data_IF_482261418338
#
_entry.id   IF_482261418338
#
_cell.length_a   1.000
_cell.length_b   1.000
_cell.length_c   1.000
_cell.angle_alpha   90.00
_cell.angle_beta   90.00
_cell.angle_gamma   90.00
#
_symmetry.space_group_name_H-M   'P 1'
#
loop_
_entity.id
_entity.type
_entity.pdbx_description
1 polymer ?
#
# COMPACT_ATOMS: atom_id res chain seq x y z
N UNK A 1 -17.52 -32.02 -32.02
CA UNK A 1 -16.80 -31.99 -30.47
C UNK A 1 -16.40 -30.58 -30.33
N UNK A 2 -16.92 -29.49 -29.96
CA UNK A 2 -16.54 -28.24 -29.42
C UNK A 2 -15.85 -28.77 -28.65
N UNK A 3 -14.18 -28.42 -28.32
CA UNK A 3 -13.84 -28.41 -26.88
C UNK A 3 -13.03 -27.26 -26.32
N UNK A 4 -14.24 -27.44 -24.89
CA UNK A 4 -14.24 -26.13 -24.09
C UNK A 4 -12.75 -26.07 -23.72
N UNK A 5 -11.98 -25.60 -24.20
CA UNK A 5 -10.53 -25.19 -23.16
C UNK A 5 -11.18 -24.56 -21.67
N UNK A 6 -11.33 -24.82 -20.61
CA UNK A 6 -11.52 -24.14 -19.43
C UNK A 6 -10.12 -23.35 -19.24
N UNK A 7 -10.10 -22.15 -19.69
CA UNK A 7 -9.04 -20.94 -18.85
C UNK A 7 -9.25 -21.12 -17.59
N UNK A 8 -8.16 -22.29 -16.77
CA UNK A 8 -7.74 -22.16 -15.82
C UNK A 8 -7.13 -20.54 -15.68
N UNK A 9 -8.25 -20.09 -14.72
CA UNK A 9 -8.17 -18.06 -14.63
C UNK A 9 -6.26 -18.14 -13.88
N UNK A 10 -5.70 -17.53 -14.49
CA UNK A 10 -4.45 -17.28 -13.90
C UNK A 10 -4.71 -17.01 -12.60
N UNK A 11 -3.84 -17.57 -11.64
CA UNK A 11 -3.84 -17.16 -10.28
C UNK A 11 -2.89 -16.19 -9.98
N UNK A 12 -3.45 -15.07 -9.17
CA UNK A 12 -2.92 -13.80 -8.79
C UNK A 12 -1.51 -14.24 -8.55
N UNK A 13 -0.38 -13.65 -8.68
CA UNK A 13 0.69 -13.36 -8.47
C UNK A 13 0.89 -12.62 -7.13
N UNK A 14 1.14 -12.68 -5.90
CA UNK A 14 1.18 -11.75 -5.57
C UNK A 14 2.76 -11.90 -4.70
N UNK A 15 3.34 -10.50 -4.66
CA UNK A 15 4.83 -10.40 -4.43
C UNK A 15 4.75 -9.85 -2.75
N UNK A 16 5.54 -10.17 -1.92
CA UNK A 16 5.36 -9.25 -0.58
C UNK A 16 6.85 -8.67 -0.96
N UNK A 17 6.89 -8.05 -0.19
CA UNK A 17 7.92 -6.98 0.01
C UNK A 17 8.04 -6.25 1.78
N UNK A 18 8.58 -6.04 2.64
CA UNK A 18 8.84 -6.28 3.78
C UNK A 18 9.81 -5.01 3.73
N UNK A 19 9.82 -4.07 4.58
CA UNK A 19 10.68 -2.93 4.68
C UNK A 19 11.07 -3.04 5.84
N UNK A 20 12.64 -3.27 5.80
CA UNK A 20 13.49 -3.04 7.13
C UNK A 20 14.43 -2.19 7.67
N UNK A 21 14.04 -1.65 9.02
CA UNK A 21 15.13 -1.22 9.23
C UNK A 21 15.75 -1.19 10.62
N UNK A 22 16.52 -0.31 11.33
CA UNK A 22 17.09 -0.79 12.26
C UNK A 22 16.02 -0.68 13.56
N UNK A 23 16.39 -1.66 14.39
CA UNK A 23 15.67 -2.37 15.46
C UNK A 23 14.21 -3.28 14.96
N UNK A 24 14.20 -3.22 14.07
CA UNK A 24 12.49 -3.81 13.58
C UNK A 24 13.52 -5.22 12.72
N UNK A 25 14.71 -5.98 12.86
CA UNK A 25 15.21 -7.23 12.59
C UNK A 25 14.37 -8.09 13.07
N UNK A 26 13.86 -8.68 13.94
CA UNK A 26 13.69 -10.05 14.46
C UNK A 26 12.05 -9.79 14.09
N UNK A 27 11.10 -9.01 14.07
CA UNK A 27 9.83 -9.02 13.24
C UNK A 27 10.07 -9.14 11.97
N UNK A 28 11.35 -8.48 11.05
CA UNK A 28 11.15 -8.73 10.04
C UNK A 28 11.33 -10.51 9.28
N UNK A 29 12.37 -11.30 10.31
CA UNK A 29 13.18 -12.36 10.05
C UNK A 29 11.38 -13.20 10.63
N UNK A 30 10.94 -12.38 11.44
CA UNK A 30 9.28 -13.39 11.82
C UNK A 30 8.50 -13.56 10.56
N UNK A 31 8.41 -12.00 9.98
CA UNK A 31 7.48 -12.21 8.71
C UNK A 31 7.95 -12.69 7.81
N UNK A 32 9.04 -12.29 7.18
CA UNK A 32 9.53 -13.17 6.35
C UNK A 32 9.03 -14.62 6.42
N UNK A 33 10.00 -15.52 7.54
CA UNK A 33 9.46 -16.87 7.70
C UNK A 33 7.73 -17.36 7.52
N UNK A 34 7.17 -16.46 8.16
CA UNK A 34 5.46 -16.96 8.02
C UNK A 34 5.50 -16.65 6.81
N UNK A 35 5.28 -15.74 5.96
CA UNK A 35 4.94 -15.53 4.64
C UNK A 35 5.82 -16.02 3.13
N UNK A 36 6.87 -16.93 3.47
CA UNK A 36 7.35 -17.51 2.58
C UNK A 36 7.22 -18.63 3.20
N UNK A 37 6.86 -19.76 4.25
CA UNK A 37 5.81 -20.79 4.77
C UNK A 37 4.68 -21.06 4.01
N UNK A 38 3.83 -19.81 3.93
CA UNK A 38 2.77 -20.05 2.99
C UNK A 38 2.91 -19.88 1.53
N UNK A 39 4.29 -19.75 0.83
CA UNK A 39 4.52 -20.21 -0.55
C UNK A 39 4.81 -19.06 -1.27
N UNK A 40 4.78 -17.58 -0.67
CA UNK A 40 4.90 -16.54 -1.08
C UNK A 40 6.29 -15.77 -1.50
N UNK A 41 6.42 -15.47 -2.73
CA UNK A 41 7.72 -15.09 -2.67
C UNK A 41 7.92 -13.75 -1.92
N UNK A 42 8.99 -13.33 -0.96
CA UNK A 42 9.15 -12.49 0.06
C UNK A 42 10.25 -12.17 -0.20
N UNK A 43 10.54 -10.31 -0.49
CA UNK A 43 11.70 -9.80 -0.73
C UNK A 43 11.79 -8.38 0.19
N UNK A 44 13.07 -8.40 1.03
CA UNK A 44 12.80 -7.77 2.20
C UNK A 44 14.29 -6.82 1.93
N UNK A 45 13.57 -5.41 1.82
CA UNK A 45 14.63 -4.36 1.44
C UNK A 45 14.58 -3.91 2.81
N UNK A 46 16.15 -4.12 3.25
CA UNK A 46 16.57 -3.45 4.22
C UNK A 46 17.48 -1.73 4.29
N UNK A 47 17.14 -1.38 5.32
CA UNK A 47 18.32 -0.06 5.44
C UNK A 47 18.71 -0.20 7.20
N UNK A 48 19.13 -1.21 7.33
CA UNK A 48 19.79 -1.26 8.67
C UNK A 48 20.99 -2.00 8.64
N UNK A 49 22.18 -1.07 8.66
CA UNK A 49 23.62 -2.13 8.01
C UNK A 49 23.85 -2.99 9.17
N UNK A 50 24.07 -2.95 10.68
CA UNK A 50 23.90 -3.65 11.73
C UNK A 50 23.50 -4.82 11.35
N UNK A 51 22.10 -5.10 10.98
CA UNK A 51 21.56 -6.72 10.42
C UNK A 51 21.35 -6.93 9.40
N UNK A 52 21.62 -7.55 8.52
CA UNK A 52 21.23 -7.71 7.09
C UNK A 52 21.41 -9.30 7.07
N UNK A 53 20.39 -9.85 6.08
CA UNK A 53 20.65 -11.16 5.54
C UNK A 53 21.45 -11.26 4.08
N UNK A 54 21.93 -12.30 3.66
CA UNK A 54 22.72 -11.91 2.25
C UNK A 54 21.60 -12.31 1.32
N UNK A 55 20.82 -12.77 1.41
CA UNK A 55 19.54 -12.40 0.50
C UNK A 55 18.71 -11.74 0.83
N UNK A 56 19.02 -10.72 1.61
CA UNK A 56 17.77 -9.12 1.66
C UNK A 56 18.16 -7.97 0.62
N UNK A 57 17.57 -7.07 -0.07
CA UNK A 57 18.00 -6.39 -0.50
C UNK A 57 18.68 -5.08 0.26
N UNK A 58 20.24 -5.27 0.48
CA UNK A 58 20.74 -3.86 1.08
C UNK A 58 20.89 -2.05 0.55
N UNK A 59 20.32 -1.45 1.02
CA UNK A 59 20.06 -0.06 -0.05
C UNK A 59 20.93 0.82 1.34
N UNK A 60 21.35 0.44 2.53
CA UNK A 60 22.36 1.48 3.39
C UNK A 60 21.09 2.11 4.19
N UNK A 61 21.93 2.83 5.45
CA UNK A 61 21.14 3.53 6.69
C UNK A 61 20.71 4.77 6.12
N UNK A 62 21.36 5.48 5.31
CA UNK A 62 20.64 6.66 4.64
C UNK A 62 19.46 6.36 3.97
N UNK A 63 18.74 5.99 3.32
CA UNK A 63 17.61 5.22 2.72
C UNK A 63 16.46 5.27 3.92
N UNK A 64 15.45 5.90 3.45
CA UNK A 64 14.10 6.24 4.25
C UNK A 64 13.10 5.67 3.33
N UNK A 65 11.65 5.34 3.99
CA UNK A 65 10.74 5.00 3.41
C UNK A 65 10.45 4.95 2.10
N UNK A 66 10.59 5.87 1.10
CA UNK A 66 10.73 5.95 -0.32
C UNK A 66 11.79 5.31 -0.77
N UNK A 67 12.95 5.61 -0.76
CA UNK A 67 13.69 4.87 -1.06
C UNK A 67 13.76 3.55 -1.35
N UNK A 68 13.28 3.18 0.00
CA UNK A 68 12.70 1.49 0.15
C UNK A 68 11.85 0.87 -0.91
N UNK A 69 10.58 1.95 -1.15
CA UNK A 69 9.75 1.92 -1.82
C UNK A 69 9.75 2.04 -3.60
N UNK A 70 10.37 2.71 -3.66
CA UNK A 70 10.98 2.90 -5.00
C UNK A 70 11.89 1.71 -5.51
N UNK A 71 12.41 1.21 -4.63
CA UNK A 71 12.98 -0.19 -5.03
C UNK A 71 12.16 -1.72 -4.56
N UNK A 72 11.34 -1.04 -4.01
CA UNK A 72 10.35 -2.35 -4.67
C UNK A 72 9.59 -1.98 -5.42
N UNK A 73 9.65 -1.29 -6.27
CA UNK A 73 8.64 -0.51 -7.43
C UNK A 73 9.63 -1.18 -8.80
N UNK A 74 10.95 -1.21 -8.59
CA UNK A 74 12.30 -1.48 -9.07
C UNK A 74 11.94 -2.97 -9.31
N UNK A 75 11.56 -4.25 -8.23
CA UNK A 75 12.06 -5.29 -8.32
C UNK A 75 10.64 -6.04 -8.82
N UNK A 76 9.63 -5.34 -8.40
CA UNK A 76 7.95 -5.87 -8.76
C UNK A 76 7.76 -6.28 -9.92
N UNK A 77 8.02 -7.52 -9.99
CA UNK A 77 6.97 -8.23 -11.50
C UNK A 77 5.93 -8.75 -11.37
N UNK A 78 5.34 -9.11 -10.28
CA UNK A 78 3.64 -9.80 -9.73
C UNK A 78 2.79 -9.00 -10.59
N UNK A 79 1.51 -9.59 -9.98
CA UNK A 79 0.10 -8.65 -10.35
C UNK A 79 -0.05 -8.28 -9.46
N UNK A 80 0.25 -8.70 -8.17
CA UNK A 80 0.01 -7.68 -6.53
C UNK A 80 1.24 -7.41 -5.86
N UNK A 81 1.47 -6.03 -5.74
CA UNK A 81 2.78 -6.15 -4.75
C UNK A 81 1.70 -6.14 -3.74
N UNK A 82 2.41 -6.98 -2.32
CA UNK A 82 2.07 -6.44 -0.84
C UNK A 82 3.09 -6.54 -0.05
N UNK A 83 2.71 -5.25 0.49
CA UNK A 83 4.00 -4.26 1.24
C UNK A 83 3.44 -4.29 2.54
N UNK A 84 4.84 -4.63 3.51
CA UNK A 84 4.27 -4.67 4.56
C UNK A 84 5.70 -4.14 5.39
N UNK A 85 5.42 -3.05 6.50
CA UNK A 85 5.96 -2.44 7.05
C UNK A 85 7.22 -3.02 8.18
N UNK A 86 8.31 -3.17 9.02
CA UNK A 86 9.07 -4.07 9.65
C UNK A 86 8.83 -3.79 10.83
N UNK A 87 7.81 -2.71 11.48
CA UNK A 87 7.42 -2.51 12.65
C UNK A 87 6.04 -3.03 12.97
N UNK A 88 5.37 -3.37 11.66
CA UNK A 88 3.99 -3.79 11.49
C UNK A 88 3.94 -5.33 12.19
N UNK A 89 3.17 -5.76 12.72
CA UNK A 89 2.61 -7.25 13.38
C UNK A 89 0.98 -7.83 13.30
N UNK A 90 1.39 -8.37 12.46
CA UNK A 90 0.11 -9.65 12.22
C UNK A 90 0.11 -11.16 12.60
N UNK A 91 -1.00 -12.19 12.81
CA UNK A 91 -0.84 -13.08 13.28
C UNK A 91 -1.29 -13.76 12.61
N UNK A 92 -2.46 -13.71 11.28
CA UNK A 92 -3.17 -14.31 10.46
C UNK A 92 -2.74 -13.54 9.32
N UNK A 93 -1.40 -13.48 8.32
CA UNK A 93 -1.31 -13.59 7.25
C UNK A 93 -2.30 -14.38 6.18
N UNK A 94 -2.61 -15.35 6.19
CA UNK A 94 -2.72 -16.35 5.44
C UNK A 94 -4.48 -15.85 5.14
N UNK A 95 -5.00 -15.59 6.17
CA UNK A 95 -6.32 -15.11 6.12
C UNK A 95 -6.52 -13.73 5.50
N UNK A 96 -6.02 -13.16 5.66
CA UNK A 96 -5.81 -11.32 5.31
C UNK A 96 -5.21 -11.73 3.66
N UNK A 97 -4.54 -12.29 3.08
CA UNK A 97 -3.91 -12.43 1.78
C UNK A 97 -5.22 -13.52 1.36
N UNK A 98 -6.10 -13.88 1.58
CA UNK A 98 -6.98 -15.16 1.39
C UNK A 98 -8.34 -14.33 0.96
N UNK A 99 -8.45 -13.03 1.79
CA UNK A 99 -9.61 -12.36 1.74
C UNK A 99 -9.54 -10.53 0.87
N UNK A 100 -7.53 -10.29 0.94
CA UNK A 100 -7.75 -9.34 -0.07
C UNK A 100 -7.47 -10.61 -1.68
N UNK A 101 -7.53 -11.76 -1.90
CA UNK A 101 -7.96 -12.52 -3.00
C UNK A 101 -9.43 -12.14 -4.09
N UNK A 102 -9.99 -12.72 -2.80
CA UNK A 102 -11.68 -13.07 -3.00
C UNK A 102 -12.05 -11.91 -3.15
N UNK A 103 -12.05 -10.61 -2.05
CA UNK A 103 -12.21 -9.07 -2.63
C UNK A 103 -12.01 -8.88 -3.48
N UNK A 104 -11.06 -9.23 -4.28
CA UNK A 104 -10.23 -8.68 -5.99
C UNK A 104 -11.37 -8.73 -6.89
N UNK A 105 -12.08 -10.48 -6.67
CA UNK A 105 -12.69 -10.94 -7.52
C UNK A 105 -13.91 -10.46 -8.00
N UNK A 106 -14.56 -9.97 -6.78
CA UNK A 106 -15.95 -9.11 -6.49
C UNK A 106 -15.73 -7.51 -6.71
N UNK A 107 -14.61 -6.84 -6.25
CA UNK A 107 -14.86 -5.71 -6.45
C UNK A 107 -13.16 -5.21 -7.41
N UNK A 108 -12.26 -5.98 -7.86
CA UNK A 108 -11.04 -5.61 -9.01
C UNK A 108 -10.72 -3.97 -8.17
N UNK A 109 -10.39 -4.48 -7.26
CA UNK A 109 -9.96 -3.08 -6.68
C UNK A 109 -8.42 -2.61 -7.00
N UNK A 110 -8.11 -0.96 -6.84
CA UNK A 110 -6.60 -0.87 -7.29
C UNK A 110 -5.56 -1.00 -5.96
N UNK A 111 -6.14 -1.02 -4.58
CA UNK A 111 -5.79 -1.05 -3.55
C UNK A 111 -6.32 -1.85 -2.45
N UNK A 112 -6.03 -2.23 -1.80
CA UNK A 112 -7.15 -3.40 -0.65
C UNK A 112 -5.68 -3.10 0.75
N UNK A 113 -6.38 -2.95 1.71
CA UNK A 113 -5.49 -2.54 3.25
C UNK A 113 -6.18 -3.22 4.15
N UNK A 114 -5.74 -3.81 5.22
CA UNK A 114 -5.99 -4.20 6.79
C UNK A 114 -6.16 -2.71 6.88
N UNK A 115 -6.89 -2.76 8.15
CA UNK A 115 -7.12 -1.34 9.39
C UNK A 115 -5.78 -1.70 9.94
N UNK A 116 -5.38 -0.34 10.51
CA UNK A 116 -3.93 0.00 11.29
C UNK A 116 -4.63 0.28 12.42
N UNK A 117 -4.23 -0.21 13.69
CA UNK A 117 -4.88 0.30 14.87
C UNK A 117 -4.56 1.59 15.53
N UNK A 118 -2.82 1.95 15.09
CA UNK A 118 -2.61 3.57 14.87
C UNK A 118 -2.53 3.83 13.42
N UNK A 119 -2.95 4.88 12.99
CA UNK A 119 -2.92 5.86 12.22
C UNK A 119 -2.78 7.28 12.07
N UNK A 120 -2.19 8.27 11.51
CA UNK A 120 -2.50 9.47 11.56
C UNK A 120 -3.89 10.38 10.92
N UNK A 121 -4.69 9.32 10.32
CA UNK A 121 -6.06 10.18 9.60
C UNK A 121 -6.57 9.21 10.31
N UNK A 122 -7.85 10.15 10.80
CA UNK A 122 -9.05 9.27 11.78
C UNK A 122 -9.52 8.60 10.66
N UNK A 123 -11.08 7.91 11.10
CA UNK A 123 -11.45 7.01 9.82
C UNK A 123 -12.41 7.69 8.94
N UNK A 124 -13.23 9.00 10.11
CA UNK A 124 -14.15 9.82 9.72
C UNK A 124 -13.56 10.45 8.52
N UNK A 125 -12.23 11.08 8.67
CA UNK A 125 -11.33 11.73 7.34
C UNK A 125 -11.43 10.54 6.16
N UNK A 126 -11.20 9.50 6.56
CA UNK A 126 -10.73 8.33 5.45
C UNK A 126 -11.75 7.87 4.89
N UNK A 127 -12.50 7.12 5.51
CA UNK A 127 -13.93 6.59 4.94
C UNK A 127 -14.85 7.58 4.10
N UNK A 128 -15.13 6.74 2.86
CA UNK A 128 -16.07 7.36 2.23
C UNK A 128 -17.38 7.12 2.31
N UNK A 129 -18.45 8.00 2.68
CA UNK A 129 -19.96 7.67 3.38
C UNK A 129 -20.41 7.63 1.83
N UNK A 130 -21.33 6.68 1.64
CA UNK A 130 -22.18 6.63 0.62
C UNK A 130 -22.02 5.46 -0.33
N UNK A 131 -21.07 4.55 -0.26
CA UNK A 131 -20.53 3.73 -1.12
C UNK A 131 -20.67 2.23 -0.27
N UNK A 132 -21.56 1.15 -0.09
CA UNK A 132 -21.94 -0.01 0.43
C UNK A 132 -21.42 -1.07 -0.47
N UNK A 133 -20.29 -1.40 0.15
CA UNK A 133 -19.99 -2.86 -0.30
C UNK A 133 -20.87 -3.91 0.00
N UNK A 134 -21.04 -5.19 -0.44
CA UNK A 134 -21.47 -6.30 0.11
C UNK A 134 -20.78 -6.34 1.32
N UNK A 135 -19.62 -6.74 1.39
CA UNK A 135 -18.94 -7.19 2.71
C UNK A 135 -19.39 -6.01 4.00
N UNK A 136 -19.62 -6.13 4.88
CA UNK A 136 -19.89 -4.78 5.92
C UNK A 136 -18.58 -4.48 6.48
N UNK A 137 -17.84 -5.18 6.36
CA UNK A 137 -16.63 -5.13 7.28
C UNK A 137 -15.58 -4.12 6.18
N UNK A 138 -15.95 -3.93 5.01
CA UNK A 138 -15.24 -3.09 4.08
C UNK A 138 -15.78 -1.84 3.45
N UNK A 139 -14.60 -1.32 3.55
CA UNK A 139 -14.94 0.04 3.15
C UNK A 139 -13.76 0.76 2.18
N UNK A 140 -14.93 1.55 1.07
CA UNK A 140 -13.96 2.39 0.12
C UNK A 140 -13.46 3.59 1.35
N UNK A 141 -11.91 3.68 0.97
CA UNK A 141 -11.58 4.60 1.59
C UNK A 141 -10.85 5.79 0.12
N UNK A 142 -10.56 6.99 1.23
CA UNK A 142 -9.45 8.02 0.03
C UNK A 142 -8.12 7.62 0.47
N UNK A 143 -7.96 7.22 1.85
CA UNK A 143 -6.31 7.22 2.31
C UNK A 143 -6.43 6.24 2.93
N UNK A 144 -6.04 4.78 2.84
CA UNK A 144 -5.88 3.82 3.38
C UNK A 144 -3.72 3.77 3.95
N UNK A 145 -3.69 3.63 5.41
CA UNK A 145 -2.71 3.85 5.92
C UNK A 145 -1.41 2.90 5.02
N UNK A 146 -0.13 3.24 4.78
CA UNK A 146 0.84 2.48 4.00
C UNK A 146 1.08 1.20 4.75
N UNK A 147 1.03 1.74 5.80
CA UNK A 147 1.62 0.38 6.87
C UNK A 147 1.85 -0.90 6.38
N UNK A 148 0.50 -1.43 6.01
CA UNK A 148 0.06 -3.12 5.19
C UNK A 148 -1.09 -2.71 4.46
N UNK A 149 -0.27 -2.67 2.59
CA UNK A 149 -1.65 -2.42 1.95
C UNK A 149 -0.86 -3.76 0.61
N UNK A 150 -1.66 -4.05 -0.12
CA UNK A 150 -2.09 -4.52 -1.72
C UNK A 150 -2.40 -3.51 -2.70
N UNK A 151 -1.82 -3.44 -3.71
CA UNK A 151 -1.52 -2.57 -4.86
C UNK A 151 -1.62 -3.52 -5.85
N UNK A 152 -2.60 -2.83 -6.87
CA UNK A 152 -2.65 -3.74 -8.08
C UNK A 152 -1.32 -3.16 -9.14
N UNK A 153 -0.79 -4.19 -10.06
CA UNK A 153 0.11 -3.66 -10.82
C UNK A 153 -0.21 -2.92 -11.79
N UNK A 154 -1.57 -2.17 -12.11
CA UNK A 154 -1.89 -1.41 -13.08
C UNK A 154 -1.87 0.12 -12.43
N UNK A 155 -2.00 0.19 -10.79
CA UNK A 155 -1.88 1.59 -10.17
C UNK A 155 -0.06 1.71 -10.17
N UNK A 156 0.76 0.62 -10.40
CA UNK A 156 2.14 0.62 -10.41
C UNK A 156 2.93 1.45 -11.41
N UNK A 157 2.45 0.60 -12.71
CA UNK A 157 2.48 0.82 -14.35
C UNK A 157 2.19 2.51 -14.36
N UNK A 158 0.86 2.50 -14.00
CA UNK A 158 0.61 4.04 -14.01
C UNK A 158 1.69 5.54 -13.77
N UNK A 159 1.81 5.16 -12.43
CA UNK A 159 3.18 5.36 -11.39
C UNK A 159 4.02 5.48 -12.24
N UNK A 160 4.65 4.96 -12.43
CA UNK A 160 6.03 4.24 -13.26
C UNK A 160 5.90 5.61 -14.50
N UNK A 161 4.70 5.94 -15.10
CA UNK A 161 4.25 6.47 -16.08
C UNK A 161 4.36 7.80 -16.14
N UNK A 162 3.94 8.42 -14.98
CA UNK A 162 4.08 9.82 -14.69
C UNK A 162 5.71 10.43 -14.33
N UNK A 163 6.28 9.26 -14.31
CA UNK A 163 7.65 9.90 -14.14
C UNK A 163 8.28 11.20 -13.18
N UNK A 164 7.26 11.38 -11.89
CA UNK A 164 7.72 12.01 -10.79
C UNK A 164 9.14 11.22 -10.49
N UNK A 165 9.92 12.34 -9.73
CA UNK A 165 10.63 12.35 -9.16
C UNK A 165 10.41 12.49 -7.77
N UNK A 166 10.77 11.27 -7.31
CA UNK A 166 10.51 11.08 -5.80
C UNK A 166 11.73 11.55 -4.88
N UNK A 167 13.01 11.26 -5.24
CA UNK A 167 14.50 11.35 -4.67
C UNK A 167 14.18 12.73 -3.68
N UNK A 168 13.43 13.40 -3.62
CA UNK A 168 13.68 14.50 -2.80
C UNK A 168 13.02 14.62 -1.54
N UNK A 169 11.94 13.49 -2.15
CA UNK A 169 10.75 13.01 -0.46
C UNK A 169 10.55 11.86 0.24
N UNK A 170 12.46 11.59 1.23
CA UNK A 170 12.69 10.68 1.52
C UNK A 170 11.62 10.08 2.52
N UNK A 171 11.08 10.98 3.46
CA UNK A 171 10.13 10.02 4.47
C UNK A 171 9.17 9.71 4.36
N UNK A 172 8.34 9.79 2.73
CA UNK A 172 7.48 8.69 2.14
C UNK A 172 5.94 9.15 2.79
N UNK A 173 5.73 10.58 3.06
CA UNK A 173 4.39 11.41 3.51
C UNK A 173 3.75 11.63 1.79
N UNK A 174 2.96 10.87 1.52
CA UNK A 174 2.11 11.20 0.47
C UNK A 174 2.00 10.03 -0.41
N UNK A 175 2.69 9.04 -0.29
CA UNK A 175 2.16 7.50 -1.15
C UNK A 175 1.26 6.87 -0.73
N UNK A 176 0.30 7.43 0.61
CA UNK A 176 -1.15 6.82 0.72
C UNK A 176 -1.91 7.62 0.00
N UNK A 177 -1.78 8.77 -0.10
CA UNK A 177 -2.80 9.24 -0.91
C UNK A 177 -2.19 9.38 -2.99
N UNK A 178 -0.98 9.47 -3.10
CA UNK A 178 -0.37 8.83 -4.84
C UNK A 178 -1.47 7.79 -5.32
N UNK A 179 -0.96 7.00 -4.68
CA UNK A 179 -0.83 5.40 -5.31
C UNK A 179 -2.75 5.54 -5.73
N UNK A 180 -3.68 6.03 -4.01
CA UNK A 180 -5.15 5.72 -4.06
C UNK A 180 -5.86 6.41 -5.24
N UNK A 181 -5.04 8.12 -5.20
CA UNK A 181 -5.29 9.01 -6.19
C UNK A 181 -5.55 8.34 -8.04
N UNK A 182 -4.37 7.82 -8.00
CA UNK A 182 -4.00 7.08 -9.38
C UNK A 182 -5.34 6.08 -9.80
N UNK A 183 -5.56 4.88 -8.38
CA UNK A 183 -6.64 3.89 -8.33
C UNK A 183 -7.79 4.75 -8.95
N UNK A 184 -8.48 5.46 -8.08
CA UNK A 184 -9.56 6.56 -8.45
C UNK A 184 -9.72 6.88 -9.99
N UNK A 185 -8.66 7.54 -10.48
CA UNK A 185 -8.62 8.09 -11.65
C UNK A 185 -8.55 6.71 -12.23
N UNK A 186 -8.37 5.75 -12.29
CA UNK A 186 -8.73 4.63 -13.07
C UNK A 186 -9.74 3.91 -12.97
N UNK A 187 -10.29 4.54 -11.78
CA UNK A 187 -11.98 3.75 -11.65
C UNK A 187 -11.97 2.53 -10.92
N UNK A 188 -10.66 2.53 -10.25
CA UNK A 188 -10.46 1.15 -9.35
C UNK A 188 -10.71 1.44 -7.94
N UNK A 189 -11.58 1.30 -6.95
CA UNK A 189 -11.52 0.65 -5.34
C UNK A 189 -10.54 0.97 -4.91
N UNK A 190 -10.39 1.81 -3.68
CA UNK A 190 -9.46 1.66 -2.78
C UNK A 190 -10.59 1.54 -1.50
N UNK A 191 -9.88 0.37 -0.77
CA UNK A 191 -11.12 -1.00 0.03
C UNK A 191 -9.81 -0.76 1.57
N UNK A 192 -10.43 -0.33 2.26
CA UNK A 192 -9.51 -0.85 3.78
C UNK A 192 -10.59 -1.71 4.31
N UNK A 193 -10.37 -3.20 4.86
CA UNK A 193 -11.00 -3.79 5.53
C UNK A 193 -10.74 -3.80 7.22
N UNK A 194 -12.05 -3.52 7.92
CA UNK A 194 -11.83 -3.81 9.24
C UNK A 194 -12.07 -4.94 9.99
N UNK A 195 -11.98 -6.27 8.82
CA UNK A 195 -12.05 -7.56 9.64
C UNK A 195 -10.67 -7.90 10.19
N UNK A 196 -9.90 -7.60 9.76
CA UNK A 196 -8.02 -7.24 9.33
C UNK A 196 -7.59 -5.99 9.86
N UNK A 197 -7.17 -6.43 11.51
CA UNK A 197 -6.16 -5.24 12.23
C UNK A 197 -4.60 -4.96 12.35
N UNK A 198 -3.96 -4.64 12.10
CA UNK A 198 -2.65 -4.49 12.03
C UNK A 198 -2.18 -3.57 13.17
N UNK A 199 -1.31 -4.43 13.96
CA UNK A 199 -0.82 -3.16 15.27
C UNK A 199 0.55 -3.32 14.67
N UNK A 200 0.63 -1.34 14.60
CA UNK A 200 1.69 -0.94 14.39
C UNK A 200 1.88 0.00 15.59
N UNK A 201 3.30 0.19 16.37
CA UNK A 201 3.29 1.03 16.99
C UNK A 201 3.34 2.54 16.98
N UNK A 202 2.95 3.34 18.17
CA UNK A 202 2.38 4.99 18.13
C UNK A 202 4.01 5.49 17.49
N UNK A 203 4.13 6.41 16.95
CA UNK A 203 4.75 7.45 16.99
C UNK A 203 6.25 7.10 15.89
N UNK A 204 6.88 7.71 15.91
CA UNK A 204 8.24 8.08 13.78
C UNK A 204 8.81 8.07 15.24
N UNK A 205 10.21 7.47 14.42
CA UNK A 205 11.88 7.50 14.79
C UNK A 205 12.03 8.49 13.78
N UNK A 206 11.66 9.49 13.05
CA UNK A 206 12.03 10.67 12.27
C UNK A 206 11.77 12.10 12.33
N UNK A 207 11.67 13.11 11.88
CA UNK A 207 11.89 14.36 11.92
C UNK A 207 10.21 14.47 10.85
N UNK A 208 9.26 14.49 11.76
CA UNK A 208 7.68 14.90 11.52
C UNK A 208 7.67 16.27 10.46
N UNK A 209 8.56 17.27 11.19
CA UNK A 209 8.17 18.56 10.53
C UNK A 209 9.11 18.65 8.71
N UNK A 210 10.15 17.63 8.56
CA UNK A 210 10.35 17.69 7.75
C UNK A 210 9.79 16.64 6.99
N UNK A 211 9.12 15.42 7.30
CA UNK A 211 7.87 14.63 6.51
C UNK A 211 6.68 15.47 5.73
N UNK A 212 6.38 16.49 6.86
CA UNK A 212 5.15 17.56 6.56
C UNK A 212 5.55 18.31 5.21
N UNK A 213 6.94 19.00 5.40
CA UNK A 213 7.57 19.78 4.38
C UNK A 213 7.77 18.81 3.06
N UNK A 214 8.33 17.54 2.79
CA UNK A 214 8.40 17.12 2.15
C UNK A 214 7.00 16.62 1.09
N UNK A 215 6.35 16.36 1.93
CA UNK A 215 4.89 15.82 1.62
C UNK A 215 3.95 17.25 0.76
N UNK A 216 4.15 18.81 1.28
CA UNK A 216 4.15 19.79 0.81
C UNK A 216 4.39 20.05 -0.40
N UNK A 217 5.50 19.87 -0.34
CA UNK A 217 6.44 19.86 -1.53
C UNK A 217 5.91 19.28 -3.27
N UNK A 218 6.07 17.92 -2.50
CA UNK A 218 5.61 16.43 -3.38
C UNK A 218 4.02 16.98 -3.90
N UNK A 219 2.88 17.38 -2.85
CA UNK A 219 1.79 18.27 -3.54
C UNK A 219 1.73 19.53 -4.56
N UNK A 220 3.01 20.32 -4.36
CA UNK A 220 3.06 21.36 -5.56
C UNK A 220 3.36 21.10 -6.74
N UNK A 221 4.08 19.50 -6.70
CA UNK A 221 4.41 19.65 -8.22
C UNK A 221 3.86 18.00 -8.35
N UNK A 222 2.66 17.40 -7.54
CA UNK A 222 1.83 16.67 -8.65
C UNK A 222 0.67 16.96 -9.46
N UNK A 223 0.13 16.54 -10.68
CA UNK A 223 -1.04 17.27 -11.44
C UNK A 223 -1.84 17.31 -10.36
N UNK A 224 -2.95 17.75 -10.90
CA UNK A 224 -3.87 18.55 -9.89
C UNK A 224 -5.02 17.72 -9.64
N UNK A 225 -5.25 16.55 -10.63
CA UNK A 225 -6.06 15.44 -10.58
C UNK A 225 -5.70 14.15 -9.51
N UNK A 226 -4.47 14.30 -9.09
CA UNK A 226 -4.01 13.68 -7.57
C UNK A 226 -3.96 14.41 -6.86
N UNK A 227 -4.15 15.92 -6.65
CA UNK A 227 -4.19 16.88 -5.40
C UNK A 227 -5.90 16.93 -4.85
N UNK A 228 -6.78 16.02 -5.61
CA UNK A 228 -8.16 15.71 -5.30
C UNK A 228 -7.98 15.13 -3.69
N UNK A 229 -7.52 13.99 -4.06
CA UNK A 229 -7.50 13.17 -2.51
C UNK A 229 -6.83 14.13 -1.40
N UNK A 230 -5.76 14.90 -1.46
CA UNK A 230 -5.51 15.40 -0.24
C UNK A 230 -6.63 16.84 -0.19
N UNK A 231 -7.48 17.06 -1.07
CA UNK A 231 -8.44 18.38 -0.37
C UNK A 231 -9.43 17.60 -0.22
N UNK A 232 -9.40 16.51 -0.38
CA UNK A 232 -10.84 16.10 0.72
C UNK A 232 -10.46 15.40 1.53
N UNK A 233 -9.49 14.80 2.17
CA UNK A 233 -8.86 14.35 3.55
C UNK A 233 -8.74 15.85 3.88
N UNK A 234 -8.47 17.15 4.00
CA UNK A 234 -8.68 18.20 3.88
C UNK A 234 -10.22 18.93 4.43
N UNK A 235 -11.14 18.18 3.32
CA UNK A 235 -12.89 18.47 4.18
C UNK A 235 -13.39 18.66 2.67
N UNK A 236 -12.73 18.72 1.05
CA UNK A 236 -13.75 18.40 0.19
C UNK A 236 -13.91 17.57 -0.32
N UNK A 237 -14.87 16.32 0.05
CA UNK A 237 -15.22 15.68 -0.55
C UNK A 237 -16.19 15.35 -2.04
N UNK A 238 -17.00 16.28 -2.24
CA UNK A 238 -17.68 16.52 -3.28
C UNK A 238 -16.66 15.89 -4.33
N UNK A 239 -15.17 16.20 -5.05
CA UNK A 239 -14.84 15.76 -5.84
C UNK A 239 -14.72 14.62 -5.94
N UNK A 240 -14.55 13.63 -5.02
CA UNK A 240 -13.69 11.73 -5.03
C UNK A 240 -15.52 11.60 -5.04
N UNK A 241 -17.06 11.98 -4.56
CA UNK A 241 -18.11 11.18 -4.86
C UNK A 241 -18.30 11.34 -6.11
N UNK A 242 -17.77 12.47 -6.86
CA UNK A 242 -18.26 12.72 -8.56
C UNK A 242 -16.98 11.91 -9.14
N UNK A 243 -16.33 11.60 -9.08
CA UNK A 243 -15.46 10.34 -9.80
C UNK A 243 -15.92 9.48 -9.57
N UNK A 244 -16.45 8.68 -8.43
CA UNK A 244 -16.98 7.38 -7.87
C UNK A 244 -18.50 7.41 -9.39
N UNK A 245 -19.01 8.89 -8.97
CA UNK A 245 -20.53 8.47 -9.49
C UNK A 245 -20.77 8.26 -10.76
N UNK A 246 -19.67 8.36 -12.03
CA UNK A 246 -18.74 8.71 -12.77
C UNK A 246 -17.89 7.18 -13.57
N UNK A 247 -17.95 6.17 -12.65
CA UNK A 247 -17.44 4.99 -13.07
C UNK A 247 -18.46 3.96 -13.10
#
# INVERSE_FOLDING_TARGET
>A
MLSLTVELGSVMDIQVFIFNWRNQFDKTIEKEKALSSLGYRVIVINSDEEHNQVHWVNIGESAYFTDQFMKALELFDGDVMFHIQGDASYNDWNHLIKDAKDSFETYKWGIYAPNVDYTWYTRERTDIEGVQLRDKTMKVVACPDCTCWFIHKDIIDVFKQLKIDMSPYKMGWGWDIILPGISFLMRRLVIRDYHHTIDHPPGTNYNKNQAEVEMHQLFSVLPNELKVLFNWIKGDRQQILQLLQNA
#
